data_IF_491180147526
#
_entry.id   IF_491180147526
#
_cell.length_a   1.000
_cell.length_b   1.000
_cell.length_c   1.000
_cell.angle_alpha   90.00
_cell.angle_beta   90.00
_cell.angle_gamma   90.00
#
_symmetry.space_group_name_H-M   'P 1'
#
loop_
_entity.id
_entity.type
_entity.pdbx_description
1 polymer ?
#
# COMPACT_ATOMS: atom_id res chain seq x y z
N UNK A 1 16.77 -10.46 13.15
CA UNK A 1 17.25 -11.66 13.92
C UNK A 1 17.22 -12.73 13.48
N UNK A 2 18.44 -13.65 12.90
CA UNK A 2 18.14 -15.14 11.96
C UNK A 2 18.00 -14.73 10.27
N UNK A 3 18.92 -14.07 9.99
CA UNK A 3 19.25 -13.77 8.24
C UNK A 3 20.09 -14.80 7.51
N UNK A 4 19.37 -15.48 6.66
CA UNK A 4 19.16 -16.28 5.87
C UNK A 4 19.65 -16.16 4.25
N UNK A 5 20.58 -16.16 3.79
CA UNK A 5 21.10 -15.95 2.45
C UNK A 5 21.34 -17.15 1.64
N UNK A 6 20.75 -17.38 0.17
CA UNK A 6 20.79 -18.20 -0.99
C UNK A 6 21.43 -17.52 -1.83
N UNK A 7 22.72 -18.13 -2.20
CA UNK A 7 23.17 -17.43 -3.87
C UNK A 7 23.22 -18.93 -4.99
N UNK A 8 22.23 -18.28 -5.86
CA UNK A 8 21.87 -19.19 -6.85
C UNK A 8 23.05 -19.13 -8.01
N UNK A 9 23.39 -19.87 -9.11
CA UNK A 9 24.27 -19.20 -10.11
C UNK A 9 23.03 -19.43 -11.21
N UNK A 10 23.60 -19.10 -12.62
CA UNK A 10 23.01 -18.65 -13.88
C UNK A 10 22.09 -20.27 -14.29
N UNK A 11 22.57 -21.22 -13.81
CA UNK A 11 22.47 -22.87 -13.78
C UNK A 11 20.68 -22.54 -13.12
N UNK A 12 20.39 -22.27 -12.24
CA UNK A 12 19.33 -22.30 -10.73
C UNK A 12 19.81 -23.58 -9.89
N UNK A 13 21.26 -23.44 -9.79
CA UNK A 13 21.54 -24.54 -9.13
C UNK A 13 22.05 -23.36 -7.76
N UNK A 14 22.37 -24.09 -6.28
CA UNK A 14 22.37 -23.16 -4.59
C UNK A 14 24.07 -23.33 -5.16
N UNK A 15 24.77 -22.39 -5.55
CA UNK A 15 25.87 -21.87 -4.94
C UNK A 15 26.72 -22.04 -3.77
N UNK A 16 26.19 -21.12 -2.82
CA UNK A 16 26.32 -21.09 -1.41
C UNK A 16 25.17 -20.95 -0.77
N UNK A 17 24.97 -20.86 0.44
CA UNK A 17 23.93 -20.76 1.37
C UNK A 17 24.76 -19.92 2.81
N UNK A 18 24.14 -19.36 3.39
CA UNK A 18 24.64 -18.40 4.69
C UNK A 18 23.52 -17.98 5.62
N UNK A 19 24.24 -18.59 7.02
CA UNK A 19 23.03 -18.15 7.84
C UNK A 19 24.19 -17.35 9.13
N UNK A 20 23.33 -15.74 9.42
CA UNK A 20 23.45 -14.71 10.36
C UNK A 20 22.59 -14.94 11.54
N UNK A 21 23.31 -15.21 12.52
CA UNK A 21 22.62 -15.18 13.75
C UNK A 21 21.61 -13.75 13.83
N UNK A 22 22.47 -12.72 13.54
CA UNK A 22 22.39 -11.16 13.87
C UNK A 22 22.86 -10.64 12.44
N UNK A 23 22.17 -9.03 11.90
CA UNK A 23 22.40 -8.27 10.79
C UNK A 23 22.10 -7.03 11.51
N UNK A 24 23.20 -6.07 11.72
CA UNK A 24 22.94 -4.85 11.75
C UNK A 24 22.90 -3.74 10.59
N UNK A 25 22.50 -3.02 10.31
CA UNK A 25 22.50 -1.88 9.52
C UNK A 25 23.53 -0.70 9.38
N UNK A 26 24.42 -0.74 9.03
CA UNK A 26 25.54 0.63 9.45
C UNK A 26 25.34 1.79 8.07
N UNK A 27 24.71 2.89 8.62
CA UNK A 27 24.77 3.72 7.38
C UNK A 27 25.92 4.60 6.94
N UNK A 28 26.22 4.76 6.18
CA UNK A 28 27.91 5.46 5.93
C UNK A 28 27.27 6.92 4.80
N UNK A 29 28.18 7.89 5.24
CA UNK A 29 28.04 8.98 4.01
C UNK A 29 27.65 8.72 2.36
N UNK A 30 28.59 7.79 1.91
CA UNK A 30 28.50 6.95 0.25
C UNK A 30 27.60 5.25 0.06
N UNK A 31 26.54 5.59 1.01
CA UNK A 31 26.00 4.22 1.29
C UNK A 31 26.06 3.57 2.46
N UNK A 32 25.10 2.69 3.05
CA UNK A 32 25.00 1.80 3.63
C UNK A 32 25.35 0.44 3.60
N UNK A 33 25.72 -0.42 4.65
CA UNK A 33 26.22 -1.84 4.38
C UNK A 33 25.35 -2.72 5.63
N UNK A 34 25.17 -3.91 5.67
CA UNK A 34 24.60 -5.05 6.31
C UNK A 34 25.81 -5.34 7.08
N UNK A 35 26.34 -5.36 8.66
CA UNK A 35 26.91 -6.03 9.61
C UNK A 35 26.24 -7.22 9.96
N UNK A 36 26.63 -8.29 9.43
CA UNK A 36 26.34 -9.62 10.12
C UNK A 36 27.15 -10.35 10.81
N UNK A 37 26.42 -10.91 11.93
CA UNK A 37 27.59 -11.02 13.42
C UNK A 37 27.09 -12.97 13.14
N UNK A 38 28.14 -13.67 13.42
CA UNK A 38 28.10 -14.96 13.44
C UNK A 38 27.84 -15.53 12.35
N UNK A 39 28.51 -15.08 10.97
CA UNK A 39 28.04 -16.04 9.93
C UNK A 39 28.76 -17.31 9.88
N UNK A 40 27.56 -18.17 9.24
CA UNK A 40 27.94 -19.71 9.04
C UNK A 40 27.58 -19.78 7.62
N UNK A 41 28.75 -20.14 6.72
CA UNK A 41 29.23 -19.95 5.14
C UNK A 41 28.91 -21.40 4.91
N UNK A 42 28.17 -22.35 3.92
CA UNK A 42 28.32 -23.61 3.16
C UNK A 42 28.34 -23.07 1.82
N UNK A 43 29.62 -23.38 1.11
CA UNK A 43 30.24 -23.87 -0.32
C UNK A 43 29.33 -24.57 -0.69
N UNK A 44 29.08 -25.02 -2.04
CA UNK A 44 28.40 -26.42 -2.52
C UNK A 44 29.31 -26.36 -3.84
N UNK A 45 30.26 -27.11 -3.84
CA UNK A 45 31.17 -27.44 -4.76
C UNK A 45 30.53 -29.16 -4.85
N UNK A 46 30.78 -29.45 -6.88
CA UNK A 46 30.80 -30.46 -7.26
C UNK A 46 30.40 -31.90 -6.65
N UNK A 47 31.52 -31.81 -5.25
CA UNK A 47 31.63 -32.84 -4.41
C UNK A 47 31.40 -33.01 -2.96
N UNK A 48 31.76 -31.65 -2.63
CA UNK A 48 31.80 -31.69 -1.05
C UNK A 48 31.37 -30.29 -1.03
N UNK A 49 31.06 -29.94 0.53
CA UNK A 49 30.34 -29.16 1.08
C UNK A 49 31.44 -28.56 1.94
N UNK A 50 31.79 -27.45 1.90
CA UNK A 50 32.91 -26.51 2.64
C UNK A 50 32.08 -25.52 3.24
N UNK A 51 32.19 -25.73 4.63
CA UNK A 51 31.26 -24.55 5.73
C UNK A 51 32.42 -24.12 6.35
N UNK A 52 32.64 -22.53 6.12
CA UNK A 52 33.12 -21.50 7.05
C UNK A 52 32.77 -20.41 8.03
N UNK A 53 33.58 -20.31 9.22
CA UNK A 53 32.63 -19.75 10.23
C UNK A 53 33.35 -18.03 10.32
N UNK A 54 32.42 -17.28 9.83
CA UNK A 54 32.65 -15.39 9.93
C UNK A 54 32.36 -15.33 11.66
N UNK A 55 33.02 -14.46 12.42
CA UNK A 55 33.16 -13.86 13.87
C UNK A 55 31.82 -12.79 13.24
N UNK A 56 32.30 -11.83 11.88
CA UNK A 56 31.79 -10.78 11.24
C UNK A 56 31.90 -10.68 10.10
N UNK A 57 30.55 -10.43 9.02
CA UNK A 57 30.94 -10.49 7.61
C UNK A 57 30.40 -8.65 7.06
N UNK A 58 30.79 -7.87 6.91
CA UNK A 58 29.97 -7.23 5.61
C UNK A 58 29.76 -7.35 4.64
N UNK A 59 28.57 -7.22 4.51
CA UNK A 59 27.60 -7.51 3.71
C UNK A 59 26.91 -6.03 2.72
N UNK A 60 27.73 -5.82 1.56
CA UNK A 60 26.97 -4.91 0.72
C UNK A 60 25.88 -4.94 -0.02
N UNK A 61 24.93 -5.26 0.72
CA UNK A 61 23.44 -5.20 -0.36
C UNK A 61 23.17 -4.02 -0.23
N UNK A 62 22.31 -3.53 -1.93
CA UNK A 62 21.25 -2.37 -2.03
C UNK A 62 19.86 -2.60 -1.24
N UNK A 63 20.25 -3.26 -0.09
CA UNK A 63 18.92 -3.59 -0.01
C UNK A 63 18.97 -2.86 1.66
N UNK A 64 18.33 -1.09 1.55
CA UNK A 64 18.20 -0.40 2.91
C UNK A 64 17.11 -1.13 3.76
N UNK A 65 16.94 -1.22 5.37
CA UNK A 65 15.84 -1.20 6.44
C UNK A 65 14.57 -0.61 5.95
N UNK A 66 14.61 0.57 5.19
CA UNK A 66 13.58 0.89 4.37
C UNK A 66 12.76 0.32 3.06
N UNK A 67 12.77 -0.19 2.35
CA UNK A 67 12.83 -1.81 1.72
C UNK A 67 12.52 -2.82 2.34
N UNK A 68 13.45 -3.08 3.47
CA UNK A 68 12.99 -4.32 4.32
C UNK A 68 11.30 -3.91 4.87
N UNK A 69 10.77 -2.60 5.27
CA UNK A 69 9.98 -1.96 5.87
C UNK A 69 8.42 -2.56 5.19
N UNK A 70 9.00 -2.42 4.01
CA UNK A 70 8.07 -2.09 3.05
C UNK A 70 7.28 -3.70 2.73
N UNK A 71 8.09 -4.56 2.76
CA UNK A 71 7.79 -6.15 2.74
C UNK A 71 6.71 -6.39 3.84
N UNK A 72 7.22 -5.90 5.52
CA UNK A 72 6.47 -6.03 6.05
C UNK A 72 5.73 -5.62 6.51
N UNK A 73 5.28 -4.34 6.10
CA UNK A 73 3.71 -3.88 6.43
C UNK A 73 2.37 -3.21 5.48
N UNK A 74 1.86 -4.00 5.25
CA UNK A 74 0.20 -3.08 4.45
C UNK A 74 0.31 -1.91 4.47
N UNK A 75 -0.40 -1.37 3.56
CA UNK A 75 -0.18 0.03 2.58
C UNK A 75 -1.36 0.36 4.12
N UNK A 76 -2.98 -0.29 4.03
CA UNK A 76 -3.61 0.29 4.84
C UNK A 76 -3.71 0.88 6.61
N UNK A 77 -2.27 0.07 6.78
CA UNK A 77 -2.06 0.09 8.05
C UNK A 77 -1.60 1.60 8.74
N UNK A 78 -0.77 2.25 8.22
CA UNK A 78 0.41 3.34 7.71
C UNK A 78 -0.28 4.31 8.37
N UNK A 79 0.22 5.43 9.41
CA UNK A 79 -0.06 7.01 9.63
C UNK A 79 -0.06 7.51 8.71
N UNK A 80 -1.00 8.76 8.48
CA UNK A 80 -0.87 9.50 6.76
C UNK A 80 0.26 10.00 6.40
N UNK A 81 1.10 10.74 8.15
CA UNK A 81 2.73 11.15 7.77
C UNK A 81 3.70 10.16 7.43
N UNK A 82 3.27 8.79 8.07
CA UNK A 82 3.94 7.97 7.46
C UNK A 82 3.71 7.47 5.67
N UNK A 83 2.80 7.58 5.21
CA UNK A 83 2.38 7.33 3.98
C UNK A 83 3.07 8.41 2.93
N UNK A 84 2.97 9.68 3.36
CA UNK A 84 3.65 10.67 2.45
C UNK A 84 5.13 10.96 2.44
N UNK A 85 5.67 10.20 3.94
CA UNK A 85 7.45 9.84 3.60
C UNK A 85 7.50 9.09 2.63
N UNK A 86 6.82 7.43 2.45
CA UNK A 86 7.39 6.65 2.25
C UNK A 86 7.40 7.10 0.35
N UNK A 87 6.13 7.77 0.18
CA UNK A 87 5.53 8.03 -1.22
C UNK A 87 6.55 9.10 -1.96
N UNK A 88 7.05 10.06 -0.97
CA UNK A 88 8.52 10.79 -1.44
C UNK A 88 9.41 10.10 -1.32
N UNK A 89 9.70 9.01 -0.56
CA UNK A 89 10.75 7.96 -0.62
C UNK A 89 10.97 7.40 -2.07
N UNK A 90 9.94 6.68 -2.17
CA UNK A 90 9.90 5.70 -3.56
C UNK A 90 9.87 6.49 -4.77
N UNK A 91 9.46 7.43 -4.46
CA UNK A 91 9.78 8.50 -6.15
C UNK A 91 11.09 9.15 -6.34
N UNK A 92 11.90 8.86 -5.11
CA UNK A 92 13.64 9.39 -5.39
C UNK A 92 13.96 7.72 -6.49
N UNK A 93 13.63 6.97 -5.98
CA UNK A 93 14.35 5.60 -6.28
C UNK A 93 13.60 4.78 -7.37
N UNK A 94 12.57 5.61 -7.91
CA UNK A 94 11.98 5.68 -9.31
C UNK A 94 11.23 3.96 -9.41
N UNK A 95 10.72 3.56 -8.02
CA UNK A 95 9.88 2.55 -7.77
C UNK A 95 8.79 2.74 -8.23
N UNK A 96 7.34 2.37 -8.39
CA UNK A 96 6.32 2.68 -8.72
C UNK A 96 5.30 2.87 -6.90
N UNK A 97 5.13 4.18 -6.84
CA UNK A 97 4.89 4.67 -5.43
C UNK A 97 3.42 5.05 -5.56
N UNK A 98 2.79 4.79 -6.72
CA UNK A 98 1.32 5.33 -7.17
C UNK A 98 0.72 4.49 -6.40
N UNK A 99 0.85 3.42 -5.78
CA UNK A 99 -0.11 2.61 -4.62
C UNK A 99 -0.35 3.29 -3.58
N UNK A 100 1.10 4.19 -3.07
CA UNK A 100 1.11 4.35 -1.58
C UNK A 100 0.10 6.18 -2.00
N UNK A 101 0.59 6.69 -2.68
CA UNK A 101 -0.07 7.87 -3.13
C UNK A 101 -1.78 7.80 -3.33
N UNK A 102 -2.47 6.82 -3.73
CA UNK A 102 -3.38 6.20 -3.77
C UNK A 102 -3.96 6.01 -2.56
N UNK A 103 -3.40 5.08 -1.53
CA UNK A 103 -4.03 4.83 -0.43
C UNK A 103 -4.13 6.07 0.65
N UNK A 104 -2.84 7.10 0.57
CA UNK A 104 -2.93 8.74 1.29
C UNK A 104 -4.21 9.43 0.84
N UNK A 105 -4.27 9.73 -0.46
CA UNK A 105 -5.37 10.85 -1.28
C UNK A 105 -6.90 9.58 -0.82
N UNK A 106 -6.95 8.21 -0.29
CA UNK A 106 -8.08 8.11 -0.06
C UNK A 106 -8.49 8.14 1.63
N UNK A 107 -7.25 8.13 2.51
CA UNK A 107 -7.16 8.10 3.62
C UNK A 107 -7.38 9.76 4.63
N UNK A 108 -7.32 10.61 3.66
CA UNK A 108 -7.11 12.06 3.53
C UNK A 108 -8.71 12.88 2.77
N UNK A 109 -9.11 11.93 2.05
CA UNK A 109 -10.49 12.65 1.27
C UNK A 109 -11.62 11.84 2.09
N UNK A 110 -11.06 10.52 3.06
CA UNK A 110 -12.40 9.51 3.55
C UNK A 110 -13.47 10.33 4.28
N UNK A 111 -13.01 11.48 5.21
CA UNK A 111 -14.03 12.46 5.77
C UNK A 111 -14.53 13.01 4.74
N UNK A 112 -14.74 13.65 3.53
CA UNK A 112 -15.05 14.08 2.84
C UNK A 112 -16.02 13.24 1.87
N UNK A 113 -15.89 12.11 1.67
CA UNK A 113 -16.43 10.80 0.96
C UNK A 113 -17.67 10.67 2.02
N UNK A 114 -17.10 10.24 2.86
CA UNK A 114 -18.68 10.11 4.05
C UNK A 114 -19.44 11.36 4.08
N UNK A 115 -19.17 12.67 3.83
CA UNK A 115 -19.95 13.59 4.32
C UNK A 115 -20.75 13.76 2.68
N UNK A 116 -20.19 13.86 1.81
CA UNK A 116 -20.75 13.72 0.50
C UNK A 116 -21.80 12.19 0.22
N UNK A 117 -21.37 11.46 0.90
CA UNK A 117 -22.37 10.28 0.52
C UNK A 117 -23.83 10.41 1.88
N UNK A 118 -23.68 10.83 3.25
CA UNK A 118 -24.65 11.40 3.76
C UNK A 118 -25.39 12.64 2.98
N UNK A 119 -24.74 13.70 3.01
CA UNK A 119 -25.43 14.58 1.76
C UNK A 119 -26.76 14.08 0.92
N UNK A 120 -26.06 13.13 0.31
CA UNK A 120 -26.51 12.28 -0.67
C UNK A 120 -27.61 11.05 0.04
N UNK A 121 -27.33 11.09 0.78
CA UNK A 121 -28.72 10.06 1.09
C UNK A 121 -29.87 10.94 1.93
N UNK A 122 -28.88 12.48 2.66
CA UNK A 122 -30.76 13.34 3.14
C UNK A 122 -31.31 13.61 1.98
N UNK A 123 -30.58 13.94 0.62
CA UNK A 123 -31.41 13.99 -0.70
C UNK A 123 -32.34 13.40 -0.53
N UNK A 124 -32.13 11.97 -0.98
CA UNK A 124 -33.17 10.97 -0.69
C UNK A 124 -34.09 10.83 0.35
N UNK A 125 -33.46 11.24 1.32
CA UNK A 125 -35.05 11.00 2.53
C UNK A 125 -36.15 12.52 2.15
N UNK A 126 -35.53 13.57 2.06
CA UNK A 126 -36.02 14.52 1.68
C UNK A 126 -36.66 14.94 0.48
N UNK A 127 -36.43 14.30 -0.87
CA UNK A 127 -37.18 14.32 -2.24
C UNK A 127 -38.07 13.17 -2.17
N UNK A 128 -37.19 12.04 -3.33
CA UNK A 128 -38.49 11.15 -3.73
C UNK A 128 -38.96 9.98 -2.64
N UNK A 129 -38.23 10.18 -1.52
CA UNK A 129 -38.93 9.11 -0.93
C UNK A 129 -39.33 9.67 0.52
N UNK A 130 -40.10 11.04 0.57
CA UNK A 130 -40.47 11.52 1.31
C UNK A 130 -41.45 10.37 1.62
N UNK A 131 -42.70 10.00 1.11
CA UNK A 131 -43.64 9.02 1.26
C UNK A 131 -43.73 8.07 1.23
N UNK A 132 -42.21 7.18 1.36
CA UNK A 132 -41.37 5.94 1.66
C UNK A 132 -41.48 5.71 2.93
N UNK A 133 -42.13 4.57 2.88
CA UNK A 133 -41.91 3.47 4.24
C UNK A 133 -40.80 3.41 5.14
N UNK A 134 -40.45 3.55 6.08
CA UNK A 134 -39.33 3.54 7.28
C UNK A 134 -38.08 2.22 6.25
N UNK A 135 -38.35 1.07 6.03
CA UNK A 135 -38.05 0.61 5.77
C UNK A 135 -37.59 0.23 3.91
N UNK A 136 -37.92 0.68 3.12
CA UNK A 136 -37.62 1.35 1.68
C UNK A 136 -36.82 2.73 2.04
N UNK A 137 -36.49 3.08 3.17
CA UNK A 137 -35.45 4.33 3.18
C UNK A 137 -34.08 3.81 3.58
N UNK A 138 -34.01 2.88 4.18
CA UNK A 138 -33.37 2.20 4.94
C UNK A 138 -32.52 1.17 3.74
N UNK A 139 -33.18 0.71 3.32
CA UNK A 139 -33.07 -0.28 1.91
C UNK A 139 -32.09 0.27 1.12
N UNK A 140 -32.72 1.50 0.36
CA UNK A 140 -32.61 2.16 -0.58
C UNK A 140 -31.06 2.69 -0.03
N UNK A 141 -30.75 3.52 1.20
CA UNK A 141 -29.69 4.18 2.04
C UNK A 141 -28.48 3.13 1.75
N UNK A 142 -28.63 1.98 2.46
CA UNK A 142 -27.48 0.72 2.28
C UNK A 142 -27.20 0.65 0.99
N UNK A 143 -28.04 0.32 0.21
CA UNK A 143 -27.73 -0.59 -1.72
C UNK A 143 -27.07 0.72 -2.28
N UNK A 144 -27.37 2.20 -1.98
CA UNK A 144 -26.90 3.17 -2.69
C UNK A 144 -24.98 3.26 -1.60
N UNK A 145 -24.73 2.87 -0.76
CA UNK A 145 -23.89 2.98 0.02
C UNK A 145 -22.86 1.79 -0.43
N UNK A 146 -23.66 0.79 -0.64
CA UNK A 146 -22.86 -0.75 -1.25
C UNK A 146 -22.39 0.25 -2.80
N UNK A 147 -23.47 0.25 -3.56
CA UNK A 147 -23.13 0.90 -4.93
C UNK A 147 -21.60 1.72 -5.13
N UNK A 148 -21.80 2.51 -3.74
CA UNK A 148 -20.69 3.39 -3.83
C UNK A 148 -19.39 2.92 -3.35
N UNK A 149 -19.45 2.12 -2.28
CA UNK A 149 -18.30 1.25 -2.43
C UNK A 149 -18.06 0.17 -3.08
N UNK A 150 -18.71 -0.44 -3.90
CA UNK A 150 -18.31 -1.44 -4.87
C UNK A 150 -17.52 -0.26 -6.39
N UNK A 151 -18.08 0.79 -6.46
CA UNK A 151 -17.77 1.73 -7.88
C UNK A 151 -16.42 1.66 -7.00
N UNK A 152 -16.02 2.62 -6.01
CA UNK A 152 -14.55 2.81 -5.28
C UNK A 152 -13.44 1.98 -5.52
N UNK A 153 -14.01 0.75 -5.20
CA UNK A 153 -13.35 -0.56 -5.50
C UNK A 153 -13.09 -0.74 -6.66
N UNK A 154 -13.47 -0.75 -7.58
CA UNK A 154 -13.09 -1.45 -8.82
C UNK A 154 -12.34 -0.03 -9.42
N UNK A 155 -12.54 1.09 -8.94
CA UNK A 155 -11.88 2.15 -9.46
C UNK A 155 -10.47 2.16 -9.02
N UNK A 156 -10.45 2.00 -7.87
CA UNK A 156 -8.91 1.47 -7.48
C UNK A 156 -7.40 0.51 -8.28
N UNK A 157 -8.31 -0.64 -8.66
CA UNK A 157 -7.03 -1.62 -9.52
C UNK A 157 -7.18 -0.43 -11.13
N UNK A 158 -8.31 -0.01 -11.51
CA UNK A 158 -7.74 0.39 -12.66
C UNK A 158 -7.19 1.90 -12.68
N UNK A 159 -6.86 2.59 -11.41
CA UNK A 159 -6.19 3.80 -11.57
C UNK A 159 -4.80 3.20 -11.66
N UNK A 160 -4.35 1.97 -10.61
CA UNK A 160 -2.92 1.28 -11.01
C UNK A 160 -2.73 1.23 -12.24
N UNK A 161 -3.51 0.05 -13.10
CA UNK A 161 -2.93 0.02 -14.68
C UNK A 161 -3.54 1.12 -15.66
N UNK A 162 -4.31 1.85 -15.76
CA UNK A 162 -4.12 2.97 -16.53
C UNK A 162 -3.08 4.15 -15.95
N UNK A 163 -2.67 4.48 -15.15
CA UNK A 163 -1.35 5.18 -14.68
C UNK A 163 -2.20 6.57 -14.56
N UNK A 164 -3.93 6.40 -14.28
CA UNK A 164 -4.50 7.61 -13.76
C UNK A 164 -3.81 7.97 -12.69
N UNK A 165 -4.01 9.38 -12.44
CA UNK A 165 -3.18 10.05 -11.06
C UNK A 165 -4.44 9.93 -10.02
N UNK A 166 -3.73 8.75 -8.78
CA UNK A 166 -4.43 8.23 -7.65
C UNK A 166 -5.52 9.19 -7.05
N UNK A 167 -5.32 10.56 -6.91
CA UNK A 167 -6.58 11.53 -6.86
C UNK A 167 -7.50 11.81 -7.36
N UNK A 168 -7.61 11.72 -8.78
CA UNK A 168 -8.84 11.65 -9.97
C UNK A 168 -9.58 10.22 -9.71
N UNK A 169 -9.14 9.52 -9.28
CA UNK A 169 -9.61 8.31 -8.72
C UNK A 169 -10.74 7.71 -7.46
N UNK A 170 -9.66 8.92 -6.63
CA UNK A 170 -10.58 9.01 -5.29
C UNK A 170 -11.95 9.93 -5.56
N UNK A 171 -11.72 10.98 -6.12
CA UNK A 171 -12.12 12.42 -6.43
C UNK A 171 -13.50 12.02 -7.48
N UNK A 172 -13.26 11.39 -8.40
CA UNK A 172 -14.56 10.67 -9.41
C UNK A 172 -15.87 10.23 -8.28
N UNK A 173 -15.84 8.97 -7.66
CA UNK A 173 -17.45 8.62 -7.00
C UNK A 173 -17.93 9.51 -6.06
N UNK A 174 -16.66 10.30 -5.45
CA UNK A 174 -17.03 11.71 -4.63
C UNK A 174 -18.03 12.45 -5.34
N UNK A 175 -17.34 13.17 -6.38
CA UNK A 175 -17.89 14.02 -6.74
C UNK A 175 -19.29 13.50 -7.55
N UNK A 176 -19.24 12.13 -8.12
CA UNK A 176 -20.73 11.83 -8.64
C UNK A 176 -21.54 12.13 -7.75
N UNK A 177 -21.06 11.79 -6.53
CA UNK A 177 -22.14 11.37 -5.18
C UNK A 177 -22.71 12.84 -4.64
N UNK A 178 -21.41 13.41 -4.33
CA UNK A 178 -21.83 15.30 -4.57
C UNK A 178 -22.64 16.01 -5.32
N UNK A 179 -22.36 15.68 -6.41
CA UNK A 179 -23.24 16.30 -7.58
C UNK A 179 -24.87 15.66 -7.50
N UNK A 180 -24.62 14.69 -7.40
CA UNK A 180 -25.86 13.84 -7.72
C UNK A 180 -27.34 14.20 -6.13
N UNK A 181 -26.64 14.36 -5.23
CA UNK A 181 -26.96 14.68 -4.14
C UNK A 181 -27.47 16.41 -4.01
N UNK A 182 -26.82 16.91 -4.37
CA UNK A 182 -27.44 18.70 -4.38
C UNK A 182 -27.99 18.43 -5.95
N UNK A 183 -28.29 17.89 -6.92
CA UNK A 183 -28.91 17.81 -7.94
C UNK A 183 -30.62 17.07 -7.71
N UNK A 184 -30.45 16.54 -6.34
CA UNK A 184 -31.86 15.77 -6.10
C UNK A 184 -31.99 16.86 -5.14
N UNK A 185 -31.44 17.57 -4.78
CA UNK A 185 -31.92 18.78 -3.29
C UNK A 185 -32.97 19.97 -4.29
N UNK A 186 -31.77 20.62 -5.51
CA UNK A 186 -32.59 21.45 -6.18
C UNK A 186 -33.62 21.36 -7.04
N UNK A 187 -33.91 20.09 -6.84
CA UNK A 187 -35.20 19.76 -7.97
C UNK A 187 -36.04 19.47 -7.02
N UNK A 188 -36.22 19.51 -5.40
CA UNK A 188 -37.16 19.07 -4.92
C UNK A 188 -37.67 20.33 -4.07
N UNK A 189 -36.30 21.35 -3.92
CA UNK A 189 -36.68 22.93 -3.53
C UNK A 189 -37.27 23.62 -4.67
#
# INVERSE_FOLDING_TARGET
>A
FGVSRYRINGKRELESASFAESAQYISTARGGYWRMTNVSQSLFADRQVITSRHPQEDWQANLSPDLLSVLLVEPDKQSLSGLYRFAQFFRSDGVDSSVYFLAFWKKLLQPLSTLSLVVLAISFVFGPLREATMGLRIFVAIGTGLAFTLVQRMIEPVSQIYGVSPLMAVLAPVALCALGGVFLMRRVA
#
